data_IF_877007969302
#
_entry.id   IF_877007969302
#
_cell.length_a   1.000
_cell.length_b   1.000
_cell.length_c   1.000
_cell.angle_alpha   90.00
_cell.angle_beta   90.00
_cell.angle_gamma   90.00
#
_symmetry.space_group_name_H-M   'P 1'
#
loop_
_entity.id
_entity.type
_entity.pdbx_description
1 polymer ?
#
# COMPACT_ATOMS: atom_id res chain seq x y z
N UNK A 1 25.38 46.97 1.58
CA UNK A 1 24.92 45.60 2.40
C UNK A 1 23.28 45.18 2.85
N UNK A 2 22.57 44.66 2.07
CA UNK A 2 21.42 43.93 2.18
C UNK A 2 21.84 42.82 1.65
N UNK A 3 22.39 41.66 1.70
CA UNK A 3 21.68 40.19 1.54
C UNK A 3 22.82 39.18 2.37
N UNK A 4 21.93 39.45 3.95
CA UNK A 4 22.70 38.07 4.74
C UNK A 4 22.09 37.56 6.00
N UNK A 5 20.65 37.50 5.18
CA UNK A 5 19.61 37.06 6.26
C UNK A 5 18.86 36.47 5.68
N UNK A 6 18.71 35.62 4.84
CA UNK A 6 17.68 34.75 4.63
C UNK A 6 18.43 33.10 4.24
N UNK A 7 19.36 32.75 5.10
CA UNK A 7 19.82 31.48 4.99
C UNK A 7 19.92 30.55 6.03
N UNK A 8 19.50 30.99 7.83
CA UNK A 8 19.06 30.80 8.64
C UNK A 8 18.36 30.47 9.41
N UNK A 9 17.29 29.19 8.40
CA UNK A 9 15.85 28.60 8.96
C UNK A 9 16.04 27.11 8.90
N UNK A 10 17.45 26.67 9.04
CA UNK A 10 17.35 25.42 9.64
C UNK A 10 17.18 25.16 11.34
N UNK A 11 15.43 25.39 11.24
CA UNK A 11 14.78 25.01 12.69
C UNK A 11 14.87 23.15 12.10
N UNK A 12 15.63 22.51 12.98
CA UNK A 12 15.64 21.34 13.72
C UNK A 12 14.66 21.10 15.05
N UNK A 13 13.27 20.82 14.80
CA UNK A 13 12.50 19.96 15.84
C UNK A 13 13.13 18.56 15.65
N UNK A 14 13.54 18.73 17.11
CA UNK A 14 14.07 17.07 17.54
C UNK A 14 12.41 16.99 18.28
N UNK A 15 12.05 16.37 17.45
CA UNK A 15 11.08 15.43 17.59
C UNK A 15 11.17 14.06 19.20
N UNK A 16 10.24 13.74 19.81
CA UNK A 16 10.78 12.88 21.27
C UNK A 16 10.92 11.69 20.24
N UNK A 17 11.63 11.35 20.96
CA UNK A 17 12.62 9.60 20.35
C UNK A 17 11.38 8.35 20.52
N UNK A 18 10.11 8.61 19.92
CA UNK A 18 9.08 7.60 19.98
C UNK A 18 9.21 7.09 18.24
N UNK A 19 9.82 6.20 17.72
CA UNK A 19 9.72 5.53 16.69
C UNK A 19 9.97 6.44 15.56
N UNK A 20 11.39 7.09 15.56
CA UNK A 20 12.34 7.85 14.28
C UNK A 20 11.79 6.11 13.22
N UNK A 21 11.77 6.11 12.45
CA UNK A 21 11.91 5.09 11.25
C UNK A 21 13.43 4.49 11.06
N UNK A 22 13.52 3.62 11.35
CA UNK A 22 14.92 2.94 11.14
C UNK A 22 15.31 2.48 10.03
N UNK A 23 16.73 2.97 9.75
CA UNK A 23 17.66 3.16 8.05
C UNK A 23 17.21 1.42 7.55
N UNK A 24 17.93 1.01 8.59
CA UNK A 24 17.67 -0.65 8.36
C UNK A 24 17.49 -2.01 9.97
N UNK A 25 16.56 -2.97 9.30
CA UNK A 25 16.21 -3.92 10.19
C UNK A 25 16.66 -5.17 9.86
N UNK A 26 16.94 -5.96 10.67
CA UNK A 26 17.03 -7.60 10.43
C UNK A 26 15.77 -8.17 10.71
N UNK A 27 15.74 -9.02 8.61
CA UNK A 27 14.51 -9.30 8.99
C UNK A 27 14.44 -11.06 8.58
N UNK A 28 13.66 -11.17 9.02
CA UNK A 28 13.77 -12.94 9.42
C UNK A 28 11.66 -13.43 8.97
N UNK A 29 11.93 -14.52 8.24
CA UNK A 29 10.52 -15.06 7.63
C UNK A 29 10.51 -16.56 8.12
N UNK A 30 9.57 -16.26 9.50
CA UNK A 30 9.23 -17.91 9.58
C UNK A 30 7.95 -18.08 9.00
N UNK A 31 7.62 -19.66 8.41
CA UNK A 31 6.38 -20.06 8.23
C UNK A 31 6.14 -20.96 9.33
N UNK A 32 4.99 -20.91 10.08
CA UNK A 32 4.41 -21.10 11.62
C UNK A 32 3.35 -22.53 10.68
N UNK A 33 3.92 -23.87 10.86
CA UNK A 33 2.89 -25.06 10.53
C UNK A 33 2.26 -25.61 11.72
N UNK A 34 1.30 -26.09 11.37
CA UNK A 34 0.24 -26.94 12.55
C UNK A 34 0.74 -28.28 12.35
N UNK A 35 0.35 -29.11 12.95
CA UNK A 35 0.23 -30.40 13.04
C UNK A 35 -0.83 -31.07 12.15
N UNK A 36 -1.60 -30.00 11.26
CA UNK A 36 -3.02 -31.04 10.86
C UNK A 36 -2.71 -31.15 9.17
N UNK A 37 -3.53 -32.15 8.55
CA UNK A 37 -3.58 -31.91 7.15
C UNK A 37 -5.11 -31.30 6.35
N UNK A 38 -5.23 -30.42 5.79
CA UNK A 38 -3.80 -29.77 5.32
C UNK A 38 -3.71 -28.62 6.50
N UNK A 39 -2.57 -28.14 6.07
CA UNK A 39 -1.97 -27.42 7.29
C UNK A 39 -2.15 -25.86 6.65
N UNK A 40 -2.86 -25.20 7.87
CA UNK A 40 -3.13 -24.11 7.84
C UNK A 40 -2.25 -22.99 7.40
N UNK A 41 -1.60 -21.61 6.58
CA UNK A 41 -0.95 -21.07 6.27
C UNK A 41 -0.75 -20.13 7.13
N UNK A 42 0.20 -19.91 8.09
CA UNK A 42 0.69 -18.29 8.81
C UNK A 42 1.93 -18.13 8.82
N UNK A 43 2.32 -17.14 8.31
CA UNK A 43 3.47 -16.50 8.05
C UNK A 43 3.99 -15.45 8.65
N UNK A 44 4.99 -15.59 9.86
CA UNK A 44 5.37 -14.33 10.74
C UNK A 44 6.71 -13.67 9.90
N UNK A 45 6.40 -12.73 9.65
CA UNK A 45 7.58 -11.29 9.31
C UNK A 45 8.33 -10.88 10.62
N UNK A 46 9.59 -10.62 10.73
CA UNK A 46 10.11 -10.12 11.88
C UNK A 46 11.12 -9.38 11.51
N UNK A 47 10.89 -7.57 11.95
CA UNK A 47 12.09 -6.89 10.88
C UNK A 47 12.30 -6.06 12.72
N UNK A 48 13.24 -6.48 12.81
CA UNK A 48 14.32 -6.15 14.43
C UNK A 48 15.09 -4.88 14.06
N UNK A 49 14.75 -4.13 14.77
CA UNK A 49 15.79 -2.80 15.00
C UNK A 49 16.61 -2.84 15.95
N UNK A 50 17.19 -1.40 16.22
CA UNK A 50 18.35 -0.89 17.60
C UNK A 50 17.53 -1.24 18.75
N UNK A 51 16.28 -0.60 18.53
CA UNK A 51 15.31 -0.52 19.62
C UNK A 51 14.07 -0.65 19.67
N UNK A 52 13.84 -1.17 18.09
CA UNK A 52 12.07 -1.92 18.43
C UNK A 52 12.01 -2.78 17.32
N UNK A 53 10.88 -3.63 17.39
CA UNK A 53 10.88 -4.71 16.70
C UNK A 53 8.98 -4.52 15.81
N UNK A 54 8.85 -4.37 14.31
CA UNK A 54 7.82 -4.79 13.67
C UNK A 54 7.74 -6.49 13.52
N UNK A 55 6.04 -6.68 13.74
CA UNK A 55 5.90 -8.00 13.79
C UNK A 55 4.63 -8.08 12.93
N UNK A 56 4.60 -8.61 11.60
CA UNK A 56 3.47 -8.69 10.68
C UNK A 56 3.27 -10.15 10.32
N UNK A 57 2.35 -10.28 10.55
CA UNK A 57 1.47 -12.02 10.95
C UNK A 57 0.60 -12.21 9.73
N UNK A 58 0.76 -12.95 8.34
CA UNK A 58 0.05 -13.01 7.51
C UNK A 58 -0.61 -14.35 7.89
N UNK A 59 -1.66 -14.56 7.61
CA UNK A 59 -2.38 -15.91 7.28
C UNK A 59 -3.54 -16.12 5.98
N UNK A 60 -3.87 -17.16 5.71
CA UNK A 60 -5.16 -17.70 4.79
C UNK A 60 -6.18 -18.40 5.44
N UNK A 61 -5.75 -18.29 7.16
CA UNK A 61 -7.12 -19.01 7.66
C UNK A 61 -8.22 -17.60 7.81
N UNK A 62 -9.09 -18.69 7.56
CA UNK A 62 -10.25 -18.00 6.62
C UNK A 62 -10.33 -16.50 5.85
N UNK A 63 -10.45 -15.26 5.65
CA UNK A 63 -10.12 -14.56 4.88
C UNK A 63 -8.62 -13.95 5.27
N UNK A 64 -7.90 -13.72 3.84
CA UNK A 64 -6.68 -13.40 4.16
C UNK A 64 -6.44 -12.35 4.98
N UNK A 65 -5.36 -12.33 6.05
CA UNK A 65 -5.60 -11.23 6.95
C UNK A 65 -3.87 -11.08 7.20
N UNK A 66 -3.78 -9.82 8.06
CA UNK A 66 -2.36 -9.70 8.15
C UNK A 66 -2.71 -8.62 10.01
N UNK A 67 -1.99 -9.34 11.08
CA UNK A 67 -1.63 -8.69 11.92
C UNK A 67 -0.56 -7.70 11.93
N UNK A 68 -0.61 -6.31 12.40
CA UNK A 68 0.39 -6.10 12.28
C UNK A 68 0.75 -5.16 14.02
N UNK A 69 1.98 -5.86 14.76
CA UNK A 69 2.38 -5.12 15.77
C UNK A 69 3.89 -4.53 16.04
N UNK A 70 4.03 -3.33 17.03
CA UNK A 70 5.16 -2.66 16.49
C UNK A 70 5.59 -2.72 18.60
N UNK A 71 6.78 -3.09 18.77
CA UNK A 71 7.12 -3.07 19.44
C UNK A 71 8.63 -1.95 20.31
N UNK A 72 7.95 -1.60 21.14
CA UNK A 72 9.66 -0.44 21.76
C UNK A 72 10.77 -1.76 22.39
N UNK A 73 11.11 -2.67 21.82
CA UNK A 73 12.33 -3.69 22.22
C UNK A 73 12.57 -4.41 20.78
N UNK A 74 13.80 -4.77 21.09
CA UNK A 74 14.50 -5.54 19.98
C UNK A 74 14.13 -7.37 20.63
N UNK A 75 13.98 -7.40 21.48
CA UNK A 75 13.48 -9.07 21.59
C UNK A 75 12.02 -9.21 21.98
N UNK A 76 11.33 -8.83 21.27
CA UNK A 76 9.37 -9.20 21.64
C UNK A 76 9.53 -10.24 20.53
N UNK A 77 8.89 -11.07 21.18
CA UNK A 77 8.56 -12.73 20.58
C UNK A 77 6.73 -13.00 20.16
N UNK A 78 7.04 -13.69 19.22
CA UNK A 78 5.41 -14.01 18.74
C UNK A 78 5.21 -15.42 19.51
N UNK A 79 3.76 -15.47 20.14
CA UNK A 79 3.82 -16.80 20.44
C UNK A 79 2.44 -17.31 19.78
N UNK A 80 2.24 -18.81 19.58
CA UNK A 80 0.99 -18.94 18.87
C UNK A 80 0.65 -20.23 19.46
N UNK A 81 -0.86 -20.11 19.74
CA UNK A 81 -1.55 -21.62 20.37
C UNK A 81 -1.91 -22.06 19.17
N UNK A 82 -1.64 -22.77 18.45
CA UNK A 82 -2.57 -23.88 17.08
C UNK A 82 -3.52 -24.28 17.67
N UNK A 83 -3.53 -24.81 18.82
CA UNK A 83 -5.02 -25.52 19.61
C UNK A 83 -6.45 -25.04 19.46
N UNK A 84 -5.71 -23.55 20.18
CA UNK A 84 -6.80 -22.40 20.63
C UNK A 84 -7.14 -21.62 18.92
N UNK A 85 -5.74 -21.70 18.66
CA UNK A 85 -6.07 -20.52 17.08
C UNK A 85 -7.49 -21.35 15.76
N UNK A 86 -7.53 -23.03 16.13
CA UNK A 86 -8.06 -23.45 15.26
C UNK A 86 -9.96 -23.60 15.95
N UNK A 87 -9.91 -23.23 17.02
CA UNK A 87 -10.87 -23.87 17.76
C UNK A 87 -11.94 -22.55 17.63
N UNK A 88 -13.28 -22.58 18.39
CA UNK A 88 -14.85 -21.81 17.88
C UNK A 88 -14.30 -20.51 18.84
N UNK A 89 -12.95 -20.77 19.44
CA UNK A 89 -12.61 -19.07 20.59
C UNK A 89 -11.71 -18.73 20.71
N UNK A 90 -10.58 -18.27 19.42
CA UNK A 90 -9.49 -18.53 19.31
C UNK A 90 -8.52 -17.20 20.14
N UNK A 91 -9.55 -16.58 21.32
CA UNK A 91 -9.44 -15.36 21.78
C UNK A 91 -7.60 -15.67 22.23
N UNK A 92 -6.53 -14.95 22.40
CA UNK A 92 -5.69 -15.14 23.16
C UNK A 92 -4.51 -16.46 22.36
N UNK A 93 -4.91 -16.85 21.54
CA UNK A 93 -3.69 -17.79 20.55
C UNK A 93 -2.74 -16.96 19.98
N UNK A 94 -2.94 -16.14 19.77
CA UNK A 94 -1.51 -15.16 19.28
C UNK A 94 -1.54 -13.76 20.08
N UNK A 95 -0.43 -13.96 20.65
CA UNK A 95 0.24 -13.16 21.42
C UNK A 95 1.47 -12.39 21.19
N UNK A 96 2.10 -11.20 21.48
CA UNK A 96 3.37 -10.97 21.08
C UNK A 96 3.75 -10.26 22.38
N UNK A 97 5.11 -10.95 22.90
CA UNK A 97 5.33 -10.86 24.31
C UNK A 97 6.86 -10.07 24.45
N UNK A 98 7.33 -9.20 25.46
CA UNK A 98 6.05 -9.18 26.43
C UNK A 98 4.95 -7.75 26.07
N UNK A 99 3.71 -7.93 26.40
CA UNK A 99 2.59 -7.67 26.40
C UNK A 99 2.70 -5.69 26.13
N UNK A 100 3.33 -5.42 27.20
CA UNK A 100 3.86 -3.66 27.29
C UNK A 100 4.61 -3.40 26.62
N UNK A 101 5.21 -4.00 25.58
CA UNK A 101 6.66 -3.39 25.14
C UNK A 101 5.72 -3.11 23.30
N UNK A 102 4.27 -3.24 23.73
CA UNK A 102 3.47 -3.06 22.40
C UNK A 102 3.13 -1.59 22.55
N UNK A 103 3.31 -1.02 21.23
CA UNK A 103 3.27 0.75 21.15
C UNK A 103 2.13 0.59 19.95
N UNK A 104 1.58 -0.62 19.21
CA UNK A 104 1.22 -0.44 18.09
C UNK A 104 0.27 -1.53 17.74
N UNK A 105 -0.47 -2.07 17.35
CA UNK A 105 -1.49 -3.17 16.89
C UNK A 105 -2.45 -2.77 16.12
N UNK A 106 -2.76 -3.54 14.99
CA UNK A 106 -3.82 -3.03 14.27
C UNK A 106 -3.96 -4.47 13.08
N UNK A 107 -5.17 -4.46 12.20
CA UNK A 107 -5.06 -5.33 11.38
C UNK A 107 -5.63 -5.12 9.60
N UNK A 108 -5.32 -5.79 9.10
CA UNK A 108 -5.88 -5.27 7.63
C UNK A 108 -6.55 -6.87 6.89
N UNK A 109 -7.53 -6.69 6.75
CA UNK A 109 -8.64 -8.28 6.28
C UNK A 109 -8.74 -8.14 4.97
N UNK A 110 -8.64 -8.32 3.67
CA UNK A 110 -9.29 -8.87 2.50
C UNK A 110 -10.09 -9.86 2.63
N UNK A 111 -11.62 -9.09 2.04
CA UNK A 111 -12.59 -10.43 2.61
C UNK A 111 -13.60 -10.81 1.78
N UNK A 112 -13.45 -9.63 0.50
CA UNK A 112 -14.17 -10.31 -0.53
C UNK A 112 -13.52 -10.09 -1.61
N UNK A 113 -13.62 -10.77 -2.86
CA UNK A 113 -13.71 -10.32 -4.45
C UNK A 113 -14.85 -9.80 -4.71
N UNK A 114 -14.72 -8.73 -5.51
CA UNK A 114 -15.81 -7.99 -6.32
C UNK A 114 -16.02 -8.55 -7.52
N UNK A 115 -17.13 -8.31 -8.30
CA UNK A 115 -16.85 -8.53 -10.10
C UNK A 115 -18.57 -7.70 -10.03
N UNK A 116 -18.25 -6.48 -11.35
CA UNK A 116 -18.82 -5.71 -11.59
C UNK A 116 -19.43 -5.63 -13.72
N UNK A 117 -20.33 -5.74 -13.70
CA UNK A 117 -20.39 -5.51 -15.41
C UNK A 117 -20.56 -4.66 -15.71
N UNK A 118 -19.77 -3.78 -16.66
CA UNK A 118 -19.49 -2.36 -16.72
C UNK A 118 -19.94 -1.88 -18.64
N UNK A 119 -20.91 -2.67 -18.67
CA UNK A 119 -21.41 -2.63 -20.39
C UNK A 119 -22.17 -1.79 -20.76
N UNK A 120 -22.93 -1.27 -19.96
CA UNK A 120 -24.25 0.25 -19.64
C UNK A 120 -23.54 1.49 -18.84
N UNK A 121 -22.17 1.88 -18.00
CA UNK A 121 -22.00 2.32 -17.35
C UNK A 121 -21.06 3.39 -18.17
N UNK A 122 -22.06 4.63 -18.63
CA UNK A 122 -21.41 5.63 -19.69
C UNK A 122 -20.06 6.46 -18.71
N UNK A 123 -20.31 6.79 -17.28
CA UNK A 123 -19.37 7.32 -16.15
C UNK A 123 -18.50 5.88 -15.48
N UNK A 124 -17.32 6.21 -15.92
CA UNK A 124 -15.79 6.02 -14.74
C UNK A 124 -15.92 6.55 -13.52
N UNK A 125 -17.09 7.25 -12.91
CA UNK A 125 -16.86 7.72 -11.76
C UNK A 125 -18.56 7.23 -11.31
N UNK A 126 -19.44 6.32 -11.41
CA UNK A 126 -20.49 5.45 -10.93
C UNK A 126 -20.00 4.61 -10.05
N UNK A 127 -21.08 5.04 -8.71
CA UNK A 127 -20.82 4.54 -7.66
C UNK A 127 -22.12 3.44 -7.46
N UNK A 128 -22.96 2.30 -7.56
CA UNK A 128 -21.14 1.45 -8.39
C UNK A 128 -20.95 1.17 -9.94
N UNK A 129 -19.76 1.07 -9.68
CA UNK A 129 -19.23 0.99 -11.28
C UNK A 129 -19.86 0.22 -12.35
N UNK A 130 -21.22 -0.67 -11.82
CA UNK A 130 -21.64 -1.93 -12.99
C UNK A 130 -22.43 -2.51 -12.00
N UNK A 131 -23.52 -3.16 -12.34
CA UNK A 131 -24.23 -4.16 -11.91
C UNK A 131 -23.25 -5.10 -11.25
N UNK A 132 -23.97 -5.21 -9.94
CA UNK A 132 -23.05 -6.59 -9.02
C UNK A 132 -23.10 -7.52 -9.25
N UNK A 133 -22.09 -8.45 -9.53
CA UNK A 133 -22.53 -9.78 -9.26
C UNK A 133 -22.25 -10.75 -8.06
N UNK A 134 -22.91 -11.60 -7.15
CA UNK A 134 -22.84 -12.01 -6.20
C UNK A 134 -21.01 -12.14 -5.88
N UNK A 135 -20.15 -11.63 -4.52
CA UNK A 135 -18.94 -11.38 -4.51
C UNK A 135 -18.43 -12.79 -3.83
N UNK A 136 -17.18 -13.48 -4.55
CA UNK A 136 -16.39 -14.20 -3.91
C UNK A 136 -16.02 -13.92 -2.44
N UNK A 137 -16.22 -14.74 -1.54
CA UNK A 137 -16.02 -14.53 0.19
C UNK A 137 -14.66 -15.04 0.23
N UNK A 138 -13.67 -14.55 0.60
CA UNK A 138 -12.43 -14.95 0.77
C UNK A 138 -11.60 -16.18 1.54
N UNK A 139 -12.69 -15.66 2.69
CA UNK A 139 -12.90 -17.17 3.61
C UNK A 139 -13.10 -18.40 3.47
N UNK A 140 -14.04 -18.35 1.83
CA UNK A 140 -14.32 -19.56 1.34
C UNK A 140 -13.15 -20.29 0.20
N UNK A 141 -12.03 -19.73 0.39
CA UNK A 141 -10.88 -19.93 -0.41
C UNK A 141 -10.10 -21.03 0.07
N UNK A 142 -9.27 -22.49 -0.68
CA UNK A 142 -8.26 -22.87 -0.37
C UNK A 142 -7.13 -22.53 -0.70
N UNK A 143 -6.33 -22.27 0.16
CA UNK A 143 -4.86 -21.55 -0.63
C UNK A 143 -3.90 -22.89 -0.69
N UNK A 144 -2.89 -22.76 -1.34
CA UNK A 144 -1.56 -23.14 -1.44
C UNK A 144 -0.55 -23.61 -0.53
N UNK A 145 -0.20 -24.41 -0.43
CA UNK A 145 0.93 -24.10 0.93
C UNK A 145 1.76 -23.03 1.13
N UNK A 146 1.97 -22.18 1.70
CA UNK A 146 3.37 -21.10 1.67
C UNK A 146 4.62 -21.59 1.83
N UNK A 147 4.91 -22.84 2.42
CA UNK A 147 5.84 -23.36 2.23
C UNK A 147 7.06 -23.10 0.91
N UNK A 148 5.49 -23.34 -0.09
CA UNK A 148 6.24 -23.58 -1.14
C UNK A 148 6.95 -22.75 -2.50
N UNK A 149 6.22 -21.59 -1.72
CA UNK A 149 6.16 -19.92 -2.36
C UNK A 149 7.17 -19.49 -1.33
N UNK A 150 7.80 -19.78 -0.39
CA UNK A 150 8.93 -18.91 0.53
C UNK A 150 10.33 -18.92 -0.27
N UNK A 151 10.70 -17.57 -0.03
CA UNK A 151 11.61 -16.85 -0.94
C UNK A 151 12.72 -16.10 0.04
N UNK A 152 13.57 -17.16 1.09
CA UNK A 152 14.21 -15.86 1.90
C UNK A 152 15.13 -14.88 1.52
N UNK A 153 15.79 -15.28 0.19
CA UNK A 153 16.59 -14.38 -0.94
C UNK A 153 15.79 -12.81 -1.23
N UNK A 154 14.81 -12.99 -1.73
CA UNK A 154 14.07 -11.95 -1.86
C UNK A 154 12.87 -11.55 -0.71
N UNK A 155 13.21 -12.29 0.94
CA UNK A 155 12.21 -11.83 1.87
C UNK A 155 10.63 -11.73 1.17
N UNK A 156 10.02 -12.92 0.61
CA UNK A 156 8.67 -13.02 0.18
C UNK A 156 8.22 -14.29 0.00
N UNK A 157 6.83 -14.06 0.37
CA UNK A 157 5.99 -15.38 0.27
C UNK A 157 4.71 -15.14 -0.52
N UNK A 158 4.44 -16.06 -1.21
CA UNK A 158 2.86 -16.06 -1.75
C UNK A 158 2.01 -17.10 -1.41
N UNK A 159 0.98 -16.50 -1.15
CA UNK A 159 -0.29 -16.85 -0.71
C UNK A 159 -1.89 -17.05 -1.90
N UNK A 160 -1.14 -17.94 -2.98
CA UNK A 160 -2.17 -18.59 -3.61
C UNK A 160 -3.43 -19.14 -3.77
N UNK A 161 -4.58 -19.29 -4.51
CA UNK A 161 -6.00 -20.01 -3.55
C UNK A 161 -6.50 -19.81 -5.05
N UNK A 162 -8.09 -20.47 -4.43
CA UNK A 162 -8.95 -20.51 -5.13
C UNK A 162 -10.45 -20.75 -4.29
N UNK A 163 -11.74 -20.43 -5.18
CA UNK A 163 -12.85 -20.82 -4.03
C UNK A 163 -12.47 -22.05 -4.11
N UNK A 164 -13.28 -22.97 -3.09
CA UNK A 164 -13.71 -24.19 -2.23
C UNK A 164 -14.63 -24.60 -3.43
N UNK A 165 -14.98 -23.86 -3.57
CA UNK A 165 -16.40 -24.33 -3.96
C UNK A 165 -16.63 -23.24 -5.62
N UNK A 166 -16.59 -24.07 -7.01
CA UNK A 166 -16.54 -23.25 -7.92
C UNK A 166 -17.71 -23.99 -9.20
N UNK A 167 -18.86 -23.77 -8.69
CA UNK A 167 -19.70 -24.57 -9.66
C UNK A 167 -19.95 -24.46 -11.20
N UNK A 168 -19.01 -23.14 -11.74
CA UNK A 168 -19.06 -22.25 -12.89
C UNK A 168 -17.72 -22.59 -13.65
N UNK A 169 -17.01 -23.34 -12.82
CA UNK A 169 -15.24 -23.21 -13.42
C UNK A 169 -14.48 -22.04 -13.61
N UNK A 170 -15.38 -20.96 -13.18
CA UNK A 170 -14.01 -19.87 -13.84
C UNK A 170 -13.25 -19.89 -12.54
N UNK A 171 -12.80 -20.65 -11.83
CA UNK A 171 -11.27 -20.18 -11.33
C UNK A 171 -10.68 -21.57 -11.53
N UNK A 172 -11.39 -22.68 -12.68
CA UNK A 172 -10.33 -23.77 -13.47
C UNK A 172 -9.32 -23.91 -13.68
N UNK A 173 -8.62 -22.57 -14.37
CA UNK A 173 -7.30 -22.15 -14.97
C UNK A 173 -6.84 -20.87 -14.16
N UNK A 174 -7.45 -20.38 -13.26
CA UNK A 174 -7.03 -19.13 -12.58
C UNK A 174 -6.87 -19.30 -11.30
N UNK A 175 -6.52 -17.99 -10.24
CA UNK A 175 -5.96 -18.22 -8.57
C UNK A 175 -6.17 -16.39 -8.66
N UNK A 176 -6.69 -16.39 -7.33
CA UNK A 176 -6.25 -14.84 -6.65
C UNK A 176 -5.01 -15.64 -6.22
N UNK A 177 -3.73 -14.67 -6.01
CA UNK A 177 -2.16 -14.27 -5.21
C UNK A 177 -2.36 -13.30 -4.54
N UNK A 178 -1.96 -13.46 -3.20
CA UNK A 178 -1.47 -12.46 -2.56
C UNK A 178 0.19 -12.70 -2.27
N UNK A 179 0.96 -11.89 -2.46
CA UNK A 179 2.34 -12.15 -2.59
C UNK A 179 2.75 -10.96 -1.53
N UNK A 180 3.61 -11.48 -0.66
CA UNK A 180 3.91 -10.30 0.50
C UNK A 180 5.37 -10.24 0.15
N UNK A 181 6.09 -8.99 0.54
CA UNK A 181 7.74 -8.90 0.62
C UNK A 181 7.99 -7.99 1.70
N UNK A 182 8.82 -8.36 2.25
CA UNK A 182 9.68 -7.51 3.27
C UNK A 182 11.03 -6.89 3.24
N UNK A 183 11.05 -6.08 3.54
CA UNK A 183 11.96 -5.03 3.41
C UNK A 183 13.39 -4.66 4.22
N UNK A 184 14.95 -5.01 4.13
CA UNK A 184 15.78 -4.58 5.23
C UNK A 184 16.43 -3.45 5.35
N UNK A 185 15.82 -2.83 4.17
CA UNK A 185 16.76 -1.17 4.24
C UNK A 185 15.64 -0.81 2.89
N UNK A 186 15.76 0.74 2.75
CA UNK A 186 14.96 1.54 1.57
C UNK A 186 15.55 0.96 0.62
N UNK A 187 14.68 1.07 -0.44
CA UNK A 187 14.54 0.88 -1.85
C UNK A 187 13.76 0.77 -2.88
N UNK A 188 13.50 0.61 -3.93
CA UNK A 188 12.53 0.25 -4.82
C UNK A 188 12.29 -0.95 -5.85
N UNK A 189 11.42 -1.42 -6.15
CA UNK A 189 11.35 -2.94 -6.58
C UNK A 189 11.62 -1.90 -8.10
N UNK A 190 12.15 -3.10 -8.68
CA UNK A 190 12.21 -2.54 -10.59
C UNK A 190 10.91 -2.76 -10.98
N UNK A 191 9.90 -3.12 -10.82
CA UNK A 191 8.96 -3.34 -11.19
C UNK A 191 7.77 -2.05 -10.64
N UNK A 192 6.98 -1.79 -11.82
CA UNK A 192 5.68 -0.69 -11.29
C UNK A 192 4.89 -1.66 -10.21
N UNK A 193 4.22 -0.77 -9.72
CA UNK A 193 4.00 0.65 -9.43
C UNK A 193 5.26 1.55 -8.77
N UNK A 194 6.53 0.79 -8.53
CA UNK A 194 7.72 0.88 -8.07
C UNK A 194 7.67 2.08 -6.55
N UNK A 195 6.99 1.55 -5.80
CA UNK A 195 6.79 2.16 -4.44
C UNK A 195 8.04 2.25 -3.65
N UNK A 196 8.35 3.42 -3.50
CA UNK A 196 9.17 3.50 -2.29
C UNK A 196 9.47 2.85 -1.21
N UNK A 197 9.97 1.86 -0.61
CA UNK A 197 9.98 1.33 0.81
C UNK A 197 11.00 1.32 2.11
N UNK A 198 10.82 1.13 2.93
CA UNK A 198 11.71 1.54 3.91
C UNK A 198 11.57 0.19 4.65
N UNK A 199 12.27 -0.02 5.61
CA UNK A 199 12.79 -1.14 6.63
C UNK A 199 11.66 -1.17 7.27
N UNK A 200 11.21 -0.34 7.30
CA UNK A 200 9.75 -0.09 8.42
C UNK A 200 8.50 -0.71 7.73
N UNK A 201 8.62 -1.25 6.36
CA UNK A 201 7.11 -1.67 5.34
C UNK A 201 7.44 -3.10 4.85
N UNK A 202 6.01 -3.44 4.64
CA UNK A 202 5.74 -5.19 3.62
C UNK A 202 5.40 -4.26 2.84
N UNK A 203 5.71 -5.05 1.37
CA UNK A 203 4.73 -4.69 0.62
C UNK A 203 3.94 -5.58 0.02
N UNK A 204 2.64 -5.84 -0.36
CA UNK A 204 1.56 -6.50 -0.80
C UNK A 204 1.43 -6.44 -2.22
N UNK A 205 1.61 -7.24 -2.91
CA UNK A 205 1.00 -7.43 -4.22
C UNK A 205 -0.10 -8.48 -4.67
N UNK A 206 -1.58 -8.13 -5.21
CA UNK A 206 -2.90 -8.94 -5.38
C UNK A 206 -2.56 -9.34 -6.85
N UNK A 207 -2.36 -10.41 -7.53
CA UNK A 207 -2.51 -10.71 -8.32
C UNK A 207 -3.77 -11.47 -8.46
N UNK A 208 -4.67 -11.43 -9.81
CA UNK A 208 -6.11 -12.05 -10.07
C UNK A 208 -5.95 -12.37 -11.74
N UNK A 209 -5.49 -13.71 -11.57
CA UNK A 209 -5.11 -14.71 -12.83
C UNK A 209 -5.50 -15.37 -13.32
N UNK A 210 -5.92 -15.27 -14.95
CA UNK A 210 -6.56 -16.72 -15.17
C UNK A 210 -7.75 -16.66 -14.74
N UNK A 211 -8.36 -16.13 -14.25
CA UNK A 211 -10.12 -16.51 -13.55
C UNK A 211 -10.86 -15.49 -14.96
N UNK A 212 -11.92 -16.81 -14.95
CA UNK A 212 -12.90 -16.35 -16.32
C UNK A 212 -14.20 -14.95 -15.87
N UNK A 213 -13.90 -14.36 -16.50
CA UNK A 213 -15.25 -13.65 -16.10
C UNK A 213 -16.82 -13.80 -16.57
N UNK A 214 -17.67 -13.42 -15.56
CA UNK A 214 -18.95 -13.46 -15.71
C UNK A 214 -19.72 -12.88 -16.55
N UNK A 215 -19.22 -11.57 -16.81
CA UNK A 215 -19.41 -10.61 -17.98
C UNK A 215 -18.74 -10.41 -18.80
N UNK A 216 -18.82 -9.90 -19.59
CA UNK A 216 -17.56 -9.50 -21.26
C UNK A 216 -16.98 -8.44 -20.97
N UNK A 217 -17.54 -7.28 -20.00
CA UNK A 217 -16.48 -6.10 -19.80
C UNK A 217 -16.80 -6.47 -17.88
N UNK A 218 -16.07 -6.73 -17.13
CA UNK A 218 -15.86 -7.49 -15.86
C UNK A 218 -15.10 -6.64 -15.14
N UNK A 219 -15.13 -5.84 -14.32
CA UNK A 219 -14.55 -4.74 -13.44
C UNK A 219 -14.33 -5.33 -12.19
N UNK A 220 -13.14 -6.10 -11.78
CA UNK A 220 -13.27 -6.87 -10.29
C UNK A 220 -12.79 -5.82 -8.83
N UNK A 221 -12.42 -6.03 -7.77
CA UNK A 221 -12.50 -5.44 -7.14
C UNK A 221 -12.30 -6.19 -5.45
N UNK A 222 -11.53 -5.53 -4.38
CA UNK A 222 -11.33 -6.24 -3.82
C UNK A 222 -12.10 -5.43 -2.30
N UNK A 223 -12.72 -6.03 -1.46
CA UNK A 223 -13.18 -5.74 -0.20
C UNK A 223 -12.09 -5.15 1.34
N UNK A 224 -11.45 -4.37 1.50
CA UNK A 224 -10.61 -4.78 2.48
C UNK A 224 -11.10 -3.96 3.72
N UNK A 225 -10.90 -4.46 4.70
CA UNK A 225 -11.53 -4.42 6.48
C UNK A 225 -10.46 -3.98 7.19
N UNK A 226 -10.12 -2.95 7.70
CA UNK A 226 -9.58 -3.10 9.01
C UNK A 226 -10.28 -2.65 10.34
N UNK A 227 -9.39 -2.90 11.34
CA UNK A 227 -9.90 -2.65 12.83
C UNK A 227 -9.63 -1.02 13.33
N UNK A 228 -10.73 -0.33 13.13
CA UNK A 228 -10.71 1.02 14.00
C UNK A 228 -10.14 1.52 15.41
N UNK A 229 -9.17 2.31 15.73
CA UNK A 229 -8.46 3.05 16.82
C UNK A 229 -9.76 3.73 17.46
N UNK A 230 -10.97 3.89 17.19
CA UNK A 230 -11.72 5.18 17.62
C UNK A 230 -13.05 4.76 17.36
N UNK A 231 -13.78 6.29 17.47
CA UNK A 231 -14.90 6.50 17.09
C UNK A 231 -15.40 6.36 15.28
N UNK A 232 -14.52 7.14 15.22
CA UNK A 232 -14.25 6.85 13.59
C UNK A 232 -13.31 6.44 12.69
N UNK A 233 -13.37 6.21 11.62
CA UNK A 233 -12.96 5.36 10.79
C UNK A 233 -11.87 6.52 10.10
N UNK A 234 -10.47 5.77 9.68
CA UNK A 234 -9.42 6.75 9.14
C UNK A 234 -9.56 7.12 7.98
N UNK A 235 -9.24 8.30 7.19
CA UNK A 235 -9.61 8.50 5.71
C UNK A 235 -8.56 8.54 5.24
N UNK A 236 -8.67 8.23 3.81
CA UNK A 236 -7.46 8.43 2.83
C UNK A 236 -7.09 9.52 2.44
N UNK A 237 -5.66 9.83 2.27
CA UNK A 237 -5.49 11.66 1.83
C UNK A 237 -4.77 11.09 0.83
N UNK A 238 -4.82 11.66 -0.05
CA UNK A 238 -3.87 12.13 -1.70
C UNK A 238 -2.39 12.79 -1.08
N UNK A 239 -1.62 12.39 -1.62
CA UNK A 239 -0.48 13.05 -2.21
C UNK A 239 -0.18 13.17 -3.81
N UNK A 240 -0.17 14.55 -3.94
CA UNK A 240 0.73 14.73 -5.45
C UNK A 240 1.75 15.18 -5.79
N UNK A 241 2.84 14.59 -6.46
CA UNK A 241 3.79 15.06 -6.95
C UNK A 241 3.68 15.27 -8.15
N UNK A 242 4.64 16.26 -8.89
CA UNK A 242 4.92 16.28 -10.14
C UNK A 242 5.56 15.65 -11.13
N UNK A 243 6.52 14.53 -10.09
CA UNK A 243 7.37 13.53 -10.97
C UNK A 243 6.81 12.39 -10.43
N UNK A 244 6.42 12.05 -12.07
CA UNK A 244 6.48 10.64 -12.07
C UNK A 244 7.64 9.75 -12.95
N UNK A 245 8.64 9.83 -12.16
CA UNK A 245 9.77 8.98 -13.47
C UNK A 245 9.50 7.65 -12.46
N UNK A 246 9.09 7.06 -11.07
CA UNK A 246 8.73 5.96 -10.98
C UNK A 246 7.79 5.47 -11.21
N UNK A 247 6.53 6.02 -11.85
CA UNK A 247 4.97 5.53 -12.25
C UNK A 247 4.79 6.11 -13.21
N UNK A 248 4.91 6.11 -14.55
CA UNK A 248 4.80 7.30 -15.46
C UNK A 248 3.73 7.54 -15.56
N UNK A 249 3.07 8.52 -16.05
CA UNK A 249 1.66 9.11 -15.44
C UNK A 249 0.91 8.76 -14.30
N UNK A 250 1.19 8.71 -13.67
CA UNK A 250 0.70 8.41 -12.10
C UNK A 250 1.68 9.00 -10.95
N UNK A 251 0.66 10.80 -10.82
CA UNK A 251 1.15 11.74 -10.01
C UNK A 251 0.54 12.01 -8.54
N UNK A 252 -0.09 10.44 -8.53
CA UNK A 252 -0.99 10.33 -7.42
C UNK A 252 -0.34 9.44 -6.14
N UNK A 253 -0.47 9.55 -5.01
CA UNK A 253 -0.09 8.51 -4.00
C UNK A 253 -1.31 8.30 -2.86
N UNK A 254 -1.86 7.51 -2.43
CA UNK A 254 -3.01 7.64 -1.80
C UNK A 254 -2.05 7.10 -0.49
N UNK A 255 -2.60 7.10 0.96
CA UNK A 255 -2.05 6.80 1.58
C UNK A 255 -3.63 7.11 2.92
N UNK A 256 -3.27 5.44 3.77
CA UNK A 256 -4.62 5.62 4.79
C UNK A 256 -3.58 5.47 5.91
N UNK A 257 -4.09 6.22 7.16
CA UNK A 257 -3.43 6.48 8.55
C UNK A 257 -4.07 5.84 9.60
N UNK A 258 -3.79 4.85 10.03
CA UNK A 258 -4.74 4.54 11.52
C UNK A 258 -4.76 5.67 12.46
N UNK A 259 -3.70 6.54 12.33
CA UNK A 259 -3.84 7.32 13.73
C UNK A 259 -2.85 8.40 13.73
N UNK A 260 -2.72 9.26 14.97
CA UNK A 260 -1.45 10.49 14.60
C UNK A 260 0.19 9.42 14.52
N UNK A 261 0.78 10.28 13.40
CA UNK A 261 2.17 9.54 13.72
C UNK A 261 2.96 9.93 14.95
N UNK A 262 3.84 8.57 15.22
CA UNK A 262 3.54 7.19 14.44
C UNK A 262 2.43 6.33 14.44
N UNK A 263 1.92 5.85 13.22
CA UNK A 263 1.49 4.85 13.41
C UNK A 263 1.16 4.17 12.13
N UNK A 264 0.43 2.76 12.63
CA UNK A 264 0.16 1.86 11.35
C UNK A 264 -0.33 3.15 10.32
N UNK A 265 0.50 2.49 8.80
CA UNK A 265 -0.22 3.22 7.50
C UNK A 265 0.01 1.92 6.43
N UNK A 266 -0.97 2.52 5.36
CA UNK A 266 -1.12 1.69 4.11
C UNK A 266 -0.66 3.08 3.37
N UNK A 267 -0.05 2.25 2.09
CA UNK A 267 -0.17 3.92 0.83
C UNK A 267 -0.22 2.86 -0.32
N UNK A 268 -0.24 3.46 -1.24
CA UNK A 268 -0.75 2.21 -2.79
C UNK A 268 -1.02 3.93 -3.89
N UNK A 269 -0.38 3.53 -4.98
CA UNK A 269 -0.49 4.33 -6.39
C UNK A 269 -1.96 3.94 -6.80
N UNK A 270 -3.00 4.68 -7.13
CA UNK A 270 -4.15 4.78 -7.52
C UNK A 270 -4.25 3.81 -9.36
N UNK A 271 -3.65 2.90 -9.06
CA UNK A 271 -3.06 2.45 -10.30
C UNK A 271 -3.39 0.77 -10.24
N UNK A 272 -3.63 -0.34 -11.05
CA UNK A 272 -3.13 -1.58 -11.14
C UNK A 272 -2.73 -1.75 -12.69
N UNK A 273 -2.41 -2.77 -13.01
CA UNK A 273 -1.85 -3.20 -14.35
C UNK A 273 -2.68 -4.77 -14.97
N UNK A 274 -2.85 -4.39 -16.44
CA UNK A 274 -3.76 -5.49 -16.70
C UNK A 274 -2.80 -6.62 -17.79
N UNK A 275 -1.05 -6.05 -17.16
CA UNK A 275 -0.38 -7.28 -18.13
C UNK A 275 0.80 -7.47 -16.76
N UNK A 276 1.51 -8.21 -16.90
CA UNK A 276 2.61 -8.72 -16.04
C UNK A 276 3.59 -7.99 -15.81
N UNK A 277 3.97 -7.15 -17.47
CA UNK A 277 5.02 -6.65 -17.53
C UNK A 277 4.70 -4.98 -16.74
N UNK A 278 3.73 -4.42 -16.51
CA UNK A 278 3.25 -3.29 -15.99
C UNK A 278 3.55 -2.09 -16.51
N UNK A 279 3.22 -1.85 -17.82
CA UNK A 279 3.46 -1.29 -18.86
C UNK A 279 2.49 -0.12 -18.92
N UNK A 280 2.78 1.39 -18.95
CA UNK A 280 1.85 2.61 -19.28
C UNK A 280 0.62 1.94 -20.02
N UNK A 281 0.69 1.21 -20.88
CA UNK A 281 -0.48 0.68 -22.14
C UNK A 281 -1.50 -0.33 -21.53
N UNK A 282 -1.06 -0.99 -20.30
CA UNK A 282 -1.52 -1.62 -19.48
C UNK A 282 -2.44 -1.06 -18.18
N UNK A 283 -1.92 0.24 -17.67
CA UNK A 283 -2.27 0.91 -16.83
C UNK A 283 -3.81 0.60 -16.32
N UNK A 284 -4.32 0.47 -15.68
CA UNK A 284 -6.11 0.55 -14.77
C UNK A 284 -6.01 1.60 -13.87
N UNK A 285 -6.95 2.55 -13.36
CA UNK A 285 -7.58 3.25 -12.63
C UNK A 285 -7.90 2.36 -11.49
N UNK A 286 -7.13 2.97 -10.16
CA UNK A 286 -7.35 1.79 -9.28
C UNK A 286 -8.55 2.86 -8.24
N UNK A 287 -9.68 2.88 -8.05
CA UNK A 287 -10.64 3.89 -7.16
C UNK A 287 -10.89 3.11 -5.66
N UNK A 288 -10.29 3.86 -4.73
CA UNK A 288 -10.90 3.32 -3.31
C UNK A 288 -12.73 4.10 -3.17
N UNK A 289 -13.19 3.40 -2.48
CA UNK A 289 -14.31 3.89 -2.02
C UNK A 289 -14.05 4.91 -0.56
N UNK A 290 -14.83 5.66 0.21
CA UNK A 290 -14.60 6.49 1.41
C UNK A 290 -15.13 5.06 2.04
N UNK A 291 -14.26 5.10 3.37
CA UNK A 291 -14.45 4.02 4.21
C UNK A 291 -15.73 4.41 5.06
N UNK A 292 -16.55 3.35 5.66
CA UNK A 292 -17.71 3.30 6.07
C UNK A 292 -17.48 2.19 7.78
N UNK A 293 -18.00 2.49 8.47
CA UNK A 293 -18.01 1.99 10.00
C UNK A 293 -19.08 0.30 9.31
N UNK A 294 -18.15 -0.57 9.54
CA UNK A 294 -19.29 -1.82 9.05
C UNK A 294 -18.75 -2.71 10.52
N UNK A 295 -20.11 -3.70 10.95
CA UNK A 295 -20.20 -4.54 12.03
C UNK A 295 -19.23 -6.08 11.30
N UNK A 296 -18.97 -6.54 12.55
CA UNK A 296 -17.97 -7.55 12.51
C UNK A 296 -18.48 -8.79 11.61
N UNK A 297 -19.95 -8.93 11.98
CA UNK A 297 -20.79 -9.84 11.74
C UNK A 297 -20.86 -9.77 10.69
N UNK A 298 -21.09 -8.91 9.67
CA UNK A 298 -21.44 -8.30 8.02
C UNK A 298 -20.36 -8.52 7.74
N UNK A 299 -19.14 -8.92 7.96
CA UNK A 299 -17.77 -9.18 7.26
C UNK A 299 -17.30 -10.95 7.84
N UNK A 300 -16.94 -11.65 6.43
CA UNK A 300 -16.32 -12.98 7.35
C UNK A 300 -15.33 -12.50 8.06
N UNK A 301 -15.62 -13.90 8.95
CA UNK A 301 -14.94 -14.25 10.25
C UNK A 301 -13.27 -14.15 10.29
N UNK A 302 -12.62 -13.26 10.77
CA UNK A 302 -11.37 -13.85 11.03
C UNK A 302 -10.47 -14.10 11.86
N UNK A 303 -10.11 -15.58 12.11
CA UNK A 303 -9.67 -16.25 13.08
C UNK A 303 -8.13 -15.63 14.24
N UNK A 304 -7.47 -15.14 13.08
CA UNK A 304 -6.49 -14.00 13.31
C UNK A 304 -6.30 -12.97 14.17
N UNK A 305 -7.64 -12.31 13.64
CA UNK A 305 -8.15 -10.98 14.58
C UNK A 305 -8.55 -11.15 15.36
N UNK A 306 -9.49 -12.14 16.02
CA UNK A 306 -10.03 -12.63 17.00
C UNK A 306 -8.73 -13.43 18.12
N UNK A 307 -7.74 -13.86 17.49
CA UNK A 307 -6.91 -14.77 18.19
C UNK A 307 -6.00 -13.71 18.71
N UNK A 308 -5.99 -12.56 18.08
CA UNK A 308 -5.16 -11.68 19.33
C UNK A 308 -5.61 -10.33 19.68
N UNK A 309 -7.19 -10.18 19.45
CA UNK A 309 -7.43 -8.55 19.70
C UNK A 309 -8.66 -9.02 20.39
N UNK A 310 -9.65 -10.62 20.68
CA UNK A 310 -10.69 -10.95 21.00
C UNK A 310 -11.87 -10.28 19.91
N UNK A 311 -12.82 -10.38 20.98
CA UNK A 311 -14.12 -9.90 19.79
C UNK A 311 -14.31 -8.57 19.79
N UNK A 312 -14.54 -7.88 18.51
CA UNK A 312 -14.22 -6.70 18.09
C UNK A 312 -15.43 -6.45 16.76
N UNK A 313 -16.10 -5.23 17.19
CA UNK A 313 -17.19 -4.69 16.64
C UNK A 313 -16.76 -3.07 15.58
N UNK A 314 -15.32 -2.86 16.20
CA UNK A 314 -15.19 -1.66 15.15
C UNK A 314 -14.18 -1.68 14.02
N UNK A 315 -14.74 -2.19 12.67
CA UNK A 315 -14.51 -2.50 11.73
C UNK A 315 -14.25 -1.38 10.44
N UNK A 316 -13.55 -1.05 9.87
CA UNK A 316 -13.58 0.17 9.14
C UNK A 316 -13.29 -0.80 7.65
N UNK A 317 -13.99 -0.56 6.85
CA UNK A 317 -13.97 -1.57 5.36
C UNK A 317 -14.05 -0.24 4.27
N UNK A 318 -13.84 -0.36 3.18
CA UNK A 318 -14.07 -0.15 1.51
C UNK A 318 -13.72 -0.92 0.68
N UNK A 319 -13.83 -0.01 -0.52
CA UNK A 319 -14.08 -1.12 -1.64
C UNK A 319 -12.82 -0.41 -2.55
N UNK A 320 -11.81 -1.22 -3.34
CA UNK A 320 -10.55 -0.85 -4.24
C UNK A 320 -11.52 -1.69 -5.56
N UNK A 321 -11.91 -0.93 -6.16
CA UNK A 321 -12.29 -1.16 -7.86
C UNK A 321 -11.43 -0.97 -8.86
N UNK A 322 -10.94 -1.94 -10.02
CA UNK A 322 -9.84 -1.95 -10.71
C UNK A 322 -10.20 -1.58 -12.11
N UNK A 323 -10.17 -0.79 -12.80
CA UNK A 323 -10.40 -0.41 -14.14
C UNK A 323 -11.23 0.72 -14.55
N UNK A 324 -11.53 0.61 -15.67
CA UNK A 324 -12.94 1.95 -16.04
C UNK A 324 -13.73 1.15 -16.95
N UNK A 325 -14.81 1.56 -17.52
CA UNK A 325 -15.85 0.88 -18.44
C UNK A 325 -14.89 1.14 -19.78
N UNK A 326 -14.22 1.66 -20.32
CA UNK A 326 -13.52 1.53 -21.95
C UNK A 326 -11.78 1.47 -21.49
N UNK A 327 -10.90 1.40 -21.82
CA UNK A 327 -9.58 1.26 -22.07
C UNK A 327 -8.89 0.01 -21.41
N UNK A 328 -7.92 0.02 -21.32
CA UNK A 328 -6.95 -1.76 -20.42
C UNK A 328 -7.98 -1.69 -19.95
N UNK A 329 -8.07 -3.85 -19.73
CA UNK A 329 -9.35 -3.87 -18.83
C UNK A 329 -8.66 -5.71 -18.19
N UNK A 330 -8.88 -5.98 -17.74
CA UNK A 330 -8.67 -7.87 -17.16
C UNK A 330 -9.23 -8.34 -18.23
N UNK A 331 -10.47 -7.98 -19.54
CA UNK A 331 -10.63 -8.76 -20.31
C UNK A 331 -9.51 -9.26 -21.15
N UNK A 332 -8.23 -8.29 -21.36
CA UNK A 332 -7.26 -8.45 -22.47
C UNK A 332 -6.62 -9.32 -22.20
N UNK A 333 -6.45 -9.52 -20.80
CA UNK A 333 -5.04 -10.63 -20.70
C UNK A 333 -5.68 -11.89 -19.75
N UNK A 334 -6.82 -11.39 -18.87
CA UNK A 334 -6.98 -12.43 -17.91
C UNK A 334 -6.15 -12.10 -16.75
N UNK A 335 -5.49 -10.87 -16.76
CA UNK A 335 -4.28 -10.35 -15.66
C UNK A 335 -4.81 -9.07 -14.93
N UNK A 336 -4.41 -9.12 -13.97
CA UNK A 336 -4.78 -7.75 -12.54
C UNK A 336 -3.88 -7.87 -12.33
N UNK A 337 -3.33 -6.88 -11.68
CA UNK A 337 -1.97 -6.76 -10.32
C UNK A 337 -2.31 -5.26 -9.98
N UNK A 338 -2.39 -5.11 -8.75
CA UNK A 338 -2.09 -3.98 -7.64
C UNK A 338 -1.49 -4.61 -6.65
N UNK A 339 -0.51 -3.39 -5.85
CA UNK A 339 0.58 -3.24 -4.74
C UNK A 339 -0.09 -1.98 -4.00
N UNK A 340 0.30 -2.41 -2.85
CA UNK A 340 0.27 -1.50 -1.90
C UNK A 340 1.46 -1.41 -0.84
N UNK A 341 1.59 -0.53 -0.22
CA UNK A 341 2.61 -0.69 1.25
C UNK A 341 2.20 -0.79 2.45
N UNK A 342 2.70 -1.72 3.28
CA UNK A 342 1.65 -1.67 4.50
C UNK A 342 2.77 -2.12 5.56
N UNK A 343 3.26 -0.58 6.54
CA UNK A 343 4.00 -0.01 7.47
C UNK A 343 3.43 0.44 8.76
N UNK A 344 4.59 0.53 9.75
CA UNK A 344 4.23 1.37 10.87
C UNK A 344 5.36 2.29 11.52
N UNK A 345 4.65 3.27 11.71
CA UNK A 345 5.90 4.75 11.52
C UNK A 345 5.87 5.56 10.69
N UNK A 346 7.18 6.25 10.22
CA UNK A 346 6.50 7.56 9.12
C UNK A 346 6.72 6.45 7.93
N UNK A 347 5.27 7.15 7.14
CA UNK A 347 5.18 6.27 6.06
C UNK A 347 6.38 7.08 5.28
N UNK A 348 6.70 6.13 3.88
CA UNK A 348 7.91 6.77 2.77
C UNK A 348 6.98 7.93 2.33
N UNK A 349 8.14 8.88 1.75
CA UNK A 349 7.83 10.01 0.91
C UNK A 349 8.81 9.99 -0.47
N UNK A 350 8.57 10.35 -1.78
CA UNK A 350 8.97 10.56 -2.70
C UNK A 350 9.62 12.11 -2.53
N UNK A 351 10.79 12.08 -2.85
CA UNK A 351 11.11 13.21 -3.24
C UNK A 351 11.33 13.55 -4.57
N UNK A 352 11.64 14.95 -5.18
CA UNK A 352 11.78 14.95 -6.71
C UNK A 352 13.33 14.36 -6.79
N UNK A 353 13.19 13.37 -7.99
CA UNK A 353 14.33 12.71 -8.53
C UNK A 353 15.34 13.89 -9.22
N UNK A 354 16.48 13.55 -9.56
CA UNK A 354 16.79 14.33 -10.10
C UNK A 354 17.42 15.06 -11.45
N UNK A 355 16.68 14.42 -11.79
CA UNK A 355 16.24 14.92 -13.34
C UNK A 355 15.33 16.33 -13.31
N UNK A 356 14.16 15.77 -12.93
CA UNK A 356 13.39 16.79 -12.29
C UNK A 356 13.72 18.21 -11.86
N UNK A 357 14.68 18.28 -11.36
CA UNK A 357 15.50 19.16 -10.15
C UNK A 357 16.37 19.36 -10.93
N UNK A 358 17.25 18.83 -12.35
CA UNK A 358 18.00 19.27 -12.79
C UNK A 358 16.52 20.18 -13.93
N UNK A 359 15.94 19.80 -14.79
CA UNK A 359 14.97 20.73 -15.10
C UNK A 359 14.95 21.91 -14.63
N UNK A 360 14.44 22.01 -13.49
CA UNK A 360 13.73 23.30 -12.66
C UNK A 360 14.82 23.88 -12.22
N UNK A 361 15.67 23.29 -11.69
CA UNK A 361 17.51 24.36 -12.15
C UNK A 361 17.41 25.20 -13.17
N UNK A 362 17.83 24.49 -14.51
CA UNK A 362 17.86 25.09 -15.84
C UNK A 362 16.63 26.21 -16.11
N UNK A 363 15.90 25.85 -15.63
CA UNK A 363 14.01 26.29 -16.64
C UNK A 363 14.29 27.57 -15.56
N UNK A 364 14.49 28.02 -14.14
CA UNK A 364 14.32 29.14 -13.97
C UNK A 364 15.89 29.59 -13.42
N UNK A 365 16.69 29.04 -13.72
CA UNK A 365 18.18 29.93 -13.69
C UNK A 365 18.70 29.85 -14.67
N UNK A 366 18.36 29.65 -16.04
CA UNK A 366 18.79 30.60 -17.05
C UNK A 366 18.06 31.51 -17.07
N UNK A 367 16.63 32.02 -17.03
CA UNK A 367 15.93 33.23 -17.16
C UNK A 367 16.88 34.25 -16.24
N UNK A 368 16.68 33.58 -14.53
CA UNK A 368 17.74 34.77 -13.88
C UNK A 368 18.30 35.11 -13.85
N UNK A 369 19.75 34.55 -14.75
CA UNK A 369 20.64 34.73 -15.20
C UNK A 369 21.05 35.35 -16.52
N UNK A 370 19.96 35.64 -17.27
CA UNK A 370 19.85 36.61 -18.02
C UNK A 370 19.10 37.60 -17.61
N UNK A 371 18.33 37.96 -16.38
CA UNK A 371 17.65 38.91 -16.43
C UNK A 371 18.31 39.50 -14.94
N UNK A 372 19.83 38.98 -14.53
CA UNK A 372 20.59 39.69 -13.80
C UNK A 372 21.74 40.01 -14.70
N UNK A 373 22.19 39.66 -15.71
CA UNK A 373 23.09 40.14 -17.10
C UNK A 373 22.64 41.25 -17.84
N UNK A 374 21.69 41.22 -17.83
CA UNK A 374 20.67 42.33 -18.65
C UNK A 374 20.50 43.51 -17.50
N UNK A 375 19.89 43.19 -16.37
CA UNK A 375 20.07 44.50 -15.41
C UNK A 375 21.49 44.96 -15.27
N UNK A 376 22.75 44.45 -14.74
CA UNK A 376 23.67 44.80 -14.97
C UNK A 376 24.12 45.33 -16.11
N UNK A 377 24.18 45.03 -17.08
CA UNK A 377 24.02 45.62 -18.23
C UNK A 377 23.79 47.18 -18.61
N UNK A 378 22.39 46.84 -18.30
CA UNK A 378 21.72 48.29 -18.18
C UNK A 378 22.03 49.31 -17.73
N UNK A 379 22.76 48.96 -16.15
CA UNK A 379 22.95 49.86 -14.95
C UNK A 379 24.65 50.44 -15.15
N UNK A 380 25.18 49.53 -15.83
CA UNK A 380 26.43 50.01 -16.14
C UNK A 380 27.02 50.50 -17.64
N UNK A 381 25.75 50.47 -18.57
CA UNK A 381 25.31 51.05 -19.75
C UNK A 381 25.20 52.32 -19.72
N UNK A 382 25.95 53.28 -20.47
CA UNK A 382 26.89 54.82 -20.22
C UNK A 382 25.49 55.49 -20.50
N UNK A 383 24.56 56.02 -20.18
CA UNK A 383 23.16 56.95 -20.65
C UNK A 383 24.02 57.93 -21.25
N UNK A 384 23.66 57.86 -23.19
CA UNK A 384 24.09 58.54 -24.10
C UNK A 384 22.70 59.65 -23.84
N UNK A 385 22.98 60.47 -23.41
CA UNK A 385 22.32 61.65 -23.37
C UNK A 385 22.03 62.36 -24.58
N UNK A 386 21.16 61.57 -25.10
CA UNK A 386 20.02 62.54 -26.70
C UNK A 386 20.19 64.02 -26.59
N UNK A 387 21.26 63.99 -26.96
CA UNK A 387 21.44 66.04 -27.29
C UNK A 387 19.85 66.14 -28.09
N UNK A 388 19.20 66.74 -27.57
CA UNK A 388 17.98 67.61 -27.97
C UNK A 388 18.26 68.74 -28.83
N UNK A 389 18.46 68.87 -30.05
CA UNK A 389 18.98 69.67 -30.74
C UNK A 389 16.91 70.71 -31.05
N UNK A 390 17.33 71.68 -30.35
CA UNK A 390 15.98 72.64 -31.27
C UNK A 390 15.89 72.89 -31.73
N UNK A 391 14.38 72.58 -32.62
CA UNK A 391 14.26 72.94 -33.84
C UNK A 391 14.04 74.77 -34.08
N UNK A 392 15.05 75.56 -34.56
CA UNK A 392 14.52 76.48 -35.20
C UNK A 392 14.87 77.18 -36.75
#
# INVERSE_FOLDING_TARGET
>A
MRSLVLLLSLLLTAAPFGLLGEETRQVSLKVISDWLDPSQNLLHIQAVGATSTLHYVWSGLGPPAVLLVATNTPNSTLSVNWSLLISSEPDGALMVLPKESIQFSSALVFTRLFEFDSTNTSDAAAKPPGKSYPPYSLADFSWDNITDSLDPASLSATFRGHPIHDPTGAFASGSLAFRVQAFSRSGRPAQPPRLLHTADTCQLEVDLVGVSPRGNRSLFGLEVATLGHGPDCPSVREQRSIDDEYAPAVFQLDQLLWGSLPSGFMQWRPVAFSQKQGGRESAMPCQASPLYRTLAYLLPQSPIVRAFFGSQNNFCAFNLTFGASTGPGYWDQHYLSWSMLLGVGTPPVDALSSLVLGIVAVALGAPALMLLAGGVFLLLGRKWYSEYQPIN
#
